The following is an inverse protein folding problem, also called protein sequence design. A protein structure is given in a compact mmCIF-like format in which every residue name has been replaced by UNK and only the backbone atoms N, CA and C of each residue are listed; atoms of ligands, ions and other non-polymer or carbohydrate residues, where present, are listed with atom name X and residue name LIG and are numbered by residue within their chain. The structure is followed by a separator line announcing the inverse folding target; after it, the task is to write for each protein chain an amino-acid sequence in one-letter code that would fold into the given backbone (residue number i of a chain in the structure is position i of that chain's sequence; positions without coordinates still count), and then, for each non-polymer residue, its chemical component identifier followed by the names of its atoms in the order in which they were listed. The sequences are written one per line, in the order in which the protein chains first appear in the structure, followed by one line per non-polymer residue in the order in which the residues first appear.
data_IF_204437462256
#
_entry.id   IF_204437462256
#
_cell.length_a   1.000
_cell.length_b   1.000
_cell.length_c   1.000
_cell.angle_alpha   90.00
_cell.angle_beta   90.00
_cell.angle_gamma   90.00
#
_symmetry.space_group_name_H-M   'P 1'
#
loop_
_entity.id
_entity.type
_entity.pdbx_description
1 polymer ?
#
# COMPACT_ATOMS: atom_id res chain seq x y z
N UNK A 1 50.76 -30.83 42.94
CA UNK A 1 50.93 -29.33 42.60
C UNK A 1 49.60 -28.86 43.22
N UNK A 2 49.61 -28.19 44.38
CA UNK A 2 49.47 -26.83 44.86
C UNK A 2 47.79 -26.40 44.98
N UNK A 3 46.87 -26.32 45.73
CA UNK A 3 46.74 -25.49 46.46
C UNK A 3 46.22 -24.29 45.93
N UNK A 4 45.63 -23.42 46.21
CA UNK A 4 44.77 -22.98 47.42
C UNK A 4 43.09 -23.34 48.08
N UNK A 5 43.01 -23.53 49.18
CA UNK A 5 41.92 -23.04 50.22
C UNK A 5 41.84 -21.90 50.65
N UNK A 6 40.63 -20.79 50.79
CA UNK A 6 40.42 -20.39 51.83
C UNK A 6 39.16 -20.17 51.91
N UNK A 7 38.78 -20.63 53.22
CA UNK A 7 37.98 -19.98 54.41
C UNK A 7 36.71 -18.67 54.82
N UNK A 8 35.77 -19.92 55.20
CA UNK A 8 34.57 -19.32 55.55
C UNK A 8 34.75 -18.26 57.10
N UNK A 9 33.80 -17.08 56.82
CA UNK A 9 33.61 -16.54 58.32
C UNK A 9 32.06 -16.24 58.46
N UNK A 10 30.96 -16.63 59.32
CA UNK A 10 30.03 -16.28 59.39
C UNK A 10 29.41 -14.87 60.29
N UNK A 11 28.44 -14.69 59.90
CA UNK A 11 27.61 -14.14 61.33
C UNK A 11 27.30 -12.44 61.19
N UNK A 12 26.16 -11.89 61.38
CA UNK A 12 24.85 -12.46 62.12
C UNK A 12 23.48 -11.94 61.61
N UNK A 13 22.76 -12.11 61.79
CA UNK A 13 21.23 -12.36 61.76
C UNK A 13 20.84 -10.89 61.89
N UNK A 14 20.06 -10.05 61.38
CA UNK A 14 19.39 -8.87 62.31
C UNK A 14 18.26 -9.17 61.57
N UNK A 15 17.00 -9.67 62.58
CA UNK A 15 15.48 -9.19 62.70
C UNK A 15 15.19 -7.80 63.16
N UNK A 16 14.36 -7.64 62.31
CA UNK A 16 14.16 -6.04 62.32
C UNK A 16 12.35 -6.46 62.17
N UNK A 17 11.03 -6.62 62.88
CA UNK A 17 9.59 -6.62 63.21
C UNK A 17 9.65 -5.58 62.14
N UNK A 18 8.12 -6.17 61.49
CA UNK A 18 6.94 -5.72 61.61
C UNK A 18 6.41 -4.23 60.73
N UNK A 19 6.19 -4.52 59.76
CA UNK A 19 5.04 -4.11 58.77
C UNK A 19 4.34 -4.00 58.63
N UNK A 20 3.07 -3.56 58.93
CA UNK A 20 1.68 -3.75 58.83
C UNK A 20 1.16 -4.05 57.72
N UNK A 21 0.02 -5.29 57.57
CA UNK A 21 -0.71 -5.49 55.52
C UNK A 21 -1.42 -4.01 55.40
N UNK A 22 -0.73 -3.76 54.46
CA UNK A 22 -1.57 -2.98 53.67
C UNK A 22 -2.83 -3.26 52.76
N UNK A 23 -3.43 -3.22 53.29
CA UNK A 23 -4.59 -3.49 52.13
C UNK A 23 -4.66 -3.57 50.52
N UNK A 24 -5.42 -4.21 49.52
CA UNK A 24 -6.43 -3.62 48.45
C UNK A 24 -5.42 -3.13 47.55
N UNK A 25 -4.64 -3.61 46.74
CA UNK A 25 -4.61 -3.62 45.23
C UNK A 25 -4.39 -4.79 44.63
N UNK A 26 -6.25 -5.41 44.01
CA UNK A 26 -6.04 -6.62 43.33
C UNK A 26 -5.94 -5.91 42.18
N UNK A 27 -4.17 -6.18 41.81
CA UNK A 27 -3.68 -6.56 40.37
C UNK A 27 -5.09 -7.26 39.62
N UNK A 28 -5.44 -6.30 39.08
CA UNK A 28 -6.17 -7.50 37.80
C UNK A 28 -5.49 -8.50 37.11
N UNK A 29 -5.38 -9.31 37.25
CA UNK A 29 -4.36 -10.18 35.96
C UNK A 29 -5.11 -9.98 34.92
N UNK A 30 -4.28 -9.28 34.25
CA UNK A 30 -4.58 -9.25 32.63
C UNK A 30 -4.24 -10.27 32.33
N UNK A 31 -5.66 -10.99 32.27
CA UNK A 31 -5.50 -12.44 31.38
C UNK A 31 -4.29 -12.47 30.21
N UNK A 32 -3.49 -13.16 30.22
CA UNK A 32 -2.09 -13.19 28.83
C UNK A 32 -2.92 -13.99 28.82
N UNK A 33 -3.64 -13.64 27.54
CA UNK A 33 -4.27 -14.16 26.06
C UNK A 33 -2.93 -15.31 25.64
N UNK A 34 -3.14 -16.45 25.65
CA UNK A 34 -2.02 -17.49 25.08
C UNK A 34 -2.28 -17.54 24.13
N UNK A 35 -1.50 -16.83 23.59
CA UNK A 35 -0.65 -16.40 22.41
C UNK A 35 -0.83 -18.08 21.93
N UNK A 36 -2.12 -18.77 20.79
CA UNK A 36 -1.66 -20.46 20.71
C UNK A 36 -0.42 -20.23 19.60
N UNK A 37 0.67 -21.06 20.06
CA UNK A 37 2.05 -20.61 19.43
C UNK A 37 1.72 -21.24 18.30
N UNK A 38 2.35 -20.63 17.48
CA UNK A 38 1.98 -21.17 16.24
C UNK A 38 2.80 -22.38 15.70
N UNK A 39 2.40 -23.20 15.30
CA UNK A 39 2.84 -24.23 15.01
C UNK A 39 2.68 -24.52 13.32
N UNK A 40 4.52 -24.59 12.81
CA UNK A 40 4.37 -25.66 11.75
C UNK A 40 3.42 -26.14 11.31
N UNK A 41 2.73 -26.51 10.21
CA UNK A 41 2.29 -28.19 9.67
C UNK A 41 3.42 -28.42 8.86
N UNK A 42 3.39 -29.66 8.94
CA UNK A 42 4.30 -30.51 8.07
C UNK A 42 3.60 -31.43 7.14
N UNK A 43 3.65 -31.53 6.51
CA UNK A 43 2.99 -32.75 5.24
C UNK A 43 3.01 -31.94 3.96
N UNK A 44 2.45 -33.07 2.94
CA UNK A 44 1.97 -33.02 1.56
C UNK A 44 0.96 -32.27 1.13
N UNK A 45 -0.24 -31.68 2.33
CA UNK A 45 -0.87 -31.16 2.43
C UNK A 45 -1.02 -29.36 2.77
N UNK A 46 0.51 -29.26 2.79
CA UNK A 46 1.05 -27.63 3.53
C UNK A 46 2.06 -27.59 2.59
N UNK A 47 3.16 -28.37 2.47
CA UNK A 47 4.14 -28.08 1.49
C UNK A 47 3.81 -28.12 -0.06
N UNK A 48 4.80 -27.36 -0.51
CA UNK A 48 4.85 -27.04 -2.06
C UNK A 48 5.43 -28.32 -2.55
N UNK A 49 4.73 -28.52 -4.19
CA UNK A 49 5.69 -29.49 -4.74
C UNK A 49 6.76 -28.88 -5.45
N UNK A 50 8.26 -29.16 -5.35
CA UNK A 50 9.39 -28.53 -5.92
C UNK A 50 9.48 -29.17 -6.89
N UNK A 51 9.11 -28.60 -8.19
CA UNK A 51 9.70 -29.23 -9.92
C UNK A 51 11.02 -29.00 -10.03
N UNK A 52 10.96 -30.11 -10.53
CA UNK A 52 12.28 -30.50 -11.24
C UNK A 52 13.16 -28.85 -12.10
N UNK A 53 14.75 -29.12 -11.39
CA UNK A 53 15.18 -28.32 -12.20
C UNK A 53 15.45 -28.52 -13.89
N UNK A 54 15.10 -27.61 -14.71
CA UNK A 54 15.14 -28.13 -15.96
C UNK A 54 16.17 -26.42 -16.54
N UNK A 55 17.00 -27.14 -17.15
CA UNK A 55 18.07 -26.06 -17.70
C UNK A 55 17.58 -25.14 -18.49
N UNK A 56 16.36 -25.45 -19.57
CA UNK A 56 16.40 -25.06 -20.62
C UNK A 56 14.99 -25.03 -21.01
N UNK A 57 14.17 -25.02 -20.01
CA UNK A 57 12.53 -24.78 -20.03
C UNK A 57 12.59 -23.42 -20.65
N UNK A 58 12.10 -22.92 -21.69
CA UNK A 58 11.01 -21.91 -21.92
C UNK A 58 10.16 -21.13 -20.82
N UNK A 59 10.45 -19.93 -20.44
CA UNK A 59 9.23 -19.69 -19.87
C UNK A 59 8.05 -19.80 -20.34
N UNK A 60 7.10 -20.19 -20.06
CA UNK A 60 6.03 -20.66 -20.54
C UNK A 60 4.81 -19.09 -19.53
N UNK A 61 5.55 -18.06 -19.64
CA UNK A 61 4.93 -16.46 -19.35
C UNK A 61 4.54 -15.39 -20.29
N UNK A 62 3.69 -15.89 -20.81
CA UNK A 62 2.41 -14.60 -21.05
C UNK A 62 2.02 -14.29 -20.27
N UNK A 63 2.38 -13.43 -18.89
CA UNK A 63 1.81 -13.53 -17.62
C UNK A 63 2.33 -11.81 -17.15
N UNK A 64 3.92 -11.46 -18.25
CA UNK A 64 4.03 -10.06 -18.03
C UNK A 64 4.57 -9.34 -19.14
N UNK A 65 3.77 -8.03 -19.36
CA UNK A 65 3.91 -7.06 -20.36
C UNK A 65 4.89 -6.11 -19.72
N UNK A 66 6.32 -5.85 -20.50
CA UNK A 66 6.99 -4.30 -20.32
C UNK A 66 6.11 -3.72 -20.49
N UNK A 67 6.48 -2.39 -19.25
CA UNK A 67 5.82 -1.70 -19.51
C UNK A 67 7.06 -0.01 -19.63
N UNK A 68 7.97 -0.31 -19.51
CA UNK A 68 9.22 0.62 -19.66
C UNK A 68 10.39 -0.21 -19.84
N UNK A 69 11.59 0.26 -20.91
CA UNK A 69 12.69 0.08 -20.74
C UNK A 69 13.60 1.10 -20.65
N UNK A 70 14.52 1.33 -19.68
CA UNK A 70 15.64 2.04 -19.19
C UNK A 70 16.27 1.83 -20.43
N UNK A 71 16.19 3.50 -21.18
CA UNK A 71 17.47 4.29 -21.76
C UNK A 71 18.00 5.01 -21.11
N UNK A 72 19.34 4.91 -21.71
CA UNK A 72 20.07 5.70 -20.74
C UNK A 72 20.01 7.59 -21.45
N UNK A 73 18.95 7.80 -22.08
CA UNK A 73 18.79 9.32 -22.64
C UNK A 73 17.30 9.31 -22.07
N UNK A 74 17.80 9.96 -20.57
CA UNK A 74 16.15 10.07 -19.69
C UNK A 74 15.49 11.54 -20.32
N UNK A 75 16.55 12.35 -21.15
CA UNK A 75 15.83 13.45 -21.89
C UNK A 75 14.98 13.51 -22.78
N UNK A 76 14.44 11.90 -22.93
CA UNK A 76 13.21 11.86 -23.99
C UNK A 76 12.00 12.35 -22.97
N UNK A 77 11.83 11.75 -22.28
CA UNK A 77 10.53 11.88 -21.41
C UNK A 77 10.15 13.33 -21.20
N UNK A 78 11.14 13.64 -20.68
CA UNK A 78 11.37 15.45 -20.59
C UNK A 78 10.94 16.15 -21.78
N UNK A 79 11.75 15.74 -22.49
CA UNK A 79 11.49 16.66 -24.18
C UNK A 79 9.64 16.59 -24.33
N UNK A 80 8.84 15.33 -24.20
CA UNK A 80 7.68 15.12 -24.42
C UNK A 80 6.76 15.49 -23.06
N UNK A 81 7.25 15.96 -22.12
CA UNK A 81 6.74 15.95 -21.02
C UNK A 81 6.22 17.89 -21.54
N UNK A 82 7.34 18.61 -22.24
CA UNK A 82 7.64 20.22 -22.35
C UNK A 82 6.44 19.65 -23.28
N UNK A 83 6.59 19.25 -24.58
CA UNK A 83 5.61 19.49 -25.55
C UNK A 83 4.56 18.93 -25.18
N UNK A 84 3.82 18.39 -23.94
CA UNK A 84 2.38 18.29 -23.73
C UNK A 84 2.03 19.39 -22.65
N UNK A 85 2.88 20.39 -22.02
CA UNK A 85 2.82 21.03 -21.41
C UNK A 85 2.31 21.04 -20.16
N UNK A 86 2.90 19.28 -19.39
CA UNK A 86 2.46 18.82 -18.34
C UNK A 86 3.52 18.49 -17.74
N UNK A 87 3.96 18.80 -16.42
CA UNK A 87 5.12 18.38 -15.87
C UNK A 87 4.67 17.10 -15.51
N UNK A 88 4.83 16.12 -16.43
CA UNK A 88 4.76 14.68 -15.82
C UNK A 88 5.51 13.27 -16.44
N UNK A 89 6.75 13.85 -16.49
CA UNK A 89 8.05 12.78 -16.74
C UNK A 89 8.29 11.44 -16.13
N UNK A 90 7.57 11.72 -15.32
CA UNK A 90 6.82 10.20 -14.42
C UNK A 90 5.46 9.05 -14.76
N UNK A 91 4.93 10.45 -15.50
CA UNK A 91 3.18 9.64 -15.77
C UNK A 91 3.21 8.04 -16.54
N UNK A 92 2.96 7.16 -16.35
CA UNK A 92 2.81 5.94 -16.99
C UNK A 92 2.69 5.82 -18.35
N UNK A 93 1.62 6.38 -18.12
CA UNK A 93 1.36 6.77 -20.15
C UNK A 93 2.33 7.82 -20.84
N UNK A 94 3.10 8.06 -20.33
CA UNK A 94 3.66 9.20 -20.95
C UNK A 94 5.26 8.14 -21.44
N UNK A 95 5.20 7.70 -20.27
CA UNK A 95 6.60 6.37 -20.76
C UNK A 95 6.10 5.00 -21.64
N UNK A 96 4.77 4.71 -21.06
CA UNK A 96 4.66 3.46 -22.24
C UNK A 96 4.35 3.81 -23.66
N UNK A 97 3.69 5.13 -24.07
CA UNK A 97 3.59 5.99 -25.25
C UNK A 97 5.16 5.93 -25.69
N UNK A 98 5.82 6.52 -25.17
CA UNK A 98 7.34 6.54 -25.68
C UNK A 98 7.97 4.92 -25.92
N UNK A 99 7.59 4.33 -24.95
CA UNK A 99 8.10 2.48 -25.40
C UNK A 99 7.51 1.69 -26.63
N UNK A 100 6.12 2.15 -26.55
CA UNK A 100 5.48 2.07 -27.76
C UNK A 100 5.78 2.40 -28.82
N UNK A 101 6.26 3.42 -29.28
CA UNK A 101 6.94 4.58 -30.49
C UNK A 101 8.06 4.51 -30.84
N UNK A 102 8.81 3.42 -29.69
CA UNK A 102 10.27 3.50 -29.69
C UNK A 102 11.11 4.16 -30.16
N UNK A 103 10.39 5.70 -28.79
CA UNK A 103 11.16 6.54 -28.05
C UNK A 103 11.47 7.78 -29.07
N UNK A 104 10.09 7.57 -30.10
CA UNK A 104 10.09 8.79 -31.12
C UNK A 104 8.97 9.59 -30.67
N UNK A 105 9.76 11.20 -30.08
CA UNK A 105 8.35 11.76 -29.39
C UNK A 105 7.30 12.54 -30.09
N UNK A 106 7.79 12.92 -31.59
CA UNK A 106 6.43 13.30 -32.14
C UNK A 106 5.45 12.09 -32.12
N UNK A 107 5.77 11.09 -32.51
CA UNK A 107 4.58 9.97 -32.50
C UNK A 107 3.64 9.12 -31.63
N UNK A 108 4.84 9.41 -30.45
CA UNK A 108 4.18 9.43 -28.67
C UNK A 108 3.88 9.96 -28.44
N UNK A 109 3.82 11.24 -28.94
CA UNK A 109 3.18 12.84 -28.49
C UNK A 109 1.53 12.86 -28.66
N UNK A 110 0.97 11.96 -30.00
CA UNK A 110 -0.18 11.57 -31.13
C UNK A 110 -0.64 10.60 -30.06
N UNK A 111 0.38 9.89 -29.88
CA UNK A 111 -0.34 8.08 -29.09
C UNK A 111 -0.70 8.96 -27.64
N UNK A 112 0.33 9.48 -26.97
CA UNK A 112 -0.45 9.96 -25.49
C UNK A 112 -2.02 10.60 -25.30
N UNK A 113 -2.45 11.29 -26.64
CA UNK A 113 -3.35 11.88 -26.63
C UNK A 113 -4.69 10.97 -26.86
N UNK A 114 -4.28 10.02 -27.67
CA UNK A 114 -5.30 9.22 -28.16
C UNK A 114 -5.59 7.67 -27.12
N UNK A 115 -4.12 7.32 -26.45
CA UNK A 115 -4.17 6.58 -25.58
C UNK A 115 -4.96 6.43 -24.03
N UNK A 116 -5.54 5.46 -23.68
CA UNK A 116 -6.27 5.36 -22.51
C UNK A 116 -4.84 4.67 -21.51
N UNK A 117 -5.12 4.34 -19.95
CA UNK A 117 -4.09 4.28 -19.37
C UNK A 117 -3.64 3.20 -18.90
N UNK A 118 -1.94 2.64 -19.72
CA UNK A 118 -1.92 1.28 -20.00
C UNK A 118 -2.06 -0.15 -18.79
N UNK A 119 -2.04 0.46 -17.64
CA UNK A 119 -1.77 -0.55 -16.49
C UNK A 119 -3.35 -0.36 -15.94
N UNK A 120 -4.21 -0.47 -16.57
CA UNK A 120 -5.43 0.65 -15.64
C UNK A 120 -5.64 -1.50 -15.09
N UNK A 121 -6.31 -1.29 -13.69
CA UNK A 121 -6.49 -2.08 -13.06
C UNK A 121 -7.91 -2.87 -13.62
N UNK A 122 -7.87 -4.31 -14.74
CA UNK A 122 -8.84 -4.35 -15.32
C UNK A 122 -9.79 -5.48 -15.01
N UNK A 123 -9.62 -5.74 -13.76
CA UNK A 123 -10.53 -6.54 -12.84
C UNK A 123 -11.26 -6.10 -12.14
N UNK A 124 -10.67 -4.83 -11.48
CA UNK A 124 -11.61 -4.35 -10.59
C UNK A 124 -12.63 -2.66 -11.25
N UNK A 125 -12.11 -2.81 -13.24
CA UNK A 125 -12.79 -1.84 -13.27
C UNK A 125 -13.46 -2.03 -14.62
N UNK A 126 -14.62 -1.73 -15.00
CA UNK A 126 -15.39 -1.50 -16.51
C UNK A 126 -14.22 -1.53 -17.14
N UNK A 127 -14.43 -1.86 -18.39
CA UNK A 127 -13.74 -2.07 -19.67
C UNK A 127 -13.97 -0.47 -20.34
N UNK A 128 -14.71 0.46 -20.05
CA UNK A 128 -15.04 1.85 -20.21
C UNK A 128 -14.96 2.73 -19.12
N UNK A 129 -14.06 3.53 -18.74
CA UNK A 129 -14.26 4.02 -17.28
C UNK A 129 -15.50 5.51 -17.67
N UNK A 130 -15.82 5.38 -17.17
CA UNK A 130 -16.85 6.68 -17.05
C UNK A 130 -16.80 7.42 -16.07
N UNK A 131 -16.57 8.55 -16.59
CA UNK A 131 -15.98 10.57 -15.57
C UNK A 131 -17.14 10.11 -14.32
N UNK A 132 -16.30 10.93 -13.03
CA UNK A 132 -17.94 10.51 -12.21
C UNK A 132 -18.55 12.12 -13.01
N UNK A 133 -20.20 12.10 -12.79
CA UNK A 133 -20.84 13.78 -12.97
C UNK A 133 -20.40 14.08 -11.53
N UNK A 134 -20.96 15.11 -11.08
CA UNK A 134 -20.61 16.11 -9.96
C UNK A 134 -21.91 15.54 -9.18
N UNK A 135 -23.07 14.95 -9.39
CA UNK A 135 -23.84 14.65 -8.94
C UNK A 135 -23.48 13.39 -8.00
N UNK A 136 -22.75 12.25 -8.86
CA UNK A 136 -22.12 11.34 -8.24
C UNK A 136 -20.86 11.52 -7.17
N UNK A 137 -20.31 12.46 -7.61
CA UNK A 137 -19.33 12.56 -6.66
C UNK A 137 -19.65 13.05 -4.94
N UNK A 138 -20.85 13.91 -5.23
CA UNK A 138 -21.46 14.17 -4.03
C UNK A 138 -22.45 13.67 -3.15
N UNK A 139 -22.91 12.51 -4.06
CA UNK A 139 -23.79 11.52 -3.50
C UNK A 139 -22.53 10.40 -2.77
N UNK A 140 -21.28 10.27 -3.16
CA UNK A 140 -20.07 9.31 -2.76
C UNK A 140 -19.81 10.66 -1.73
N UNK A 141 -19.57 11.30 -1.54
CA UNK A 141 -19.52 12.18 -0.46
C UNK A 141 -19.92 12.39 0.64
N UNK A 142 -21.58 12.24 0.56
CA UNK A 142 -22.36 11.99 1.40
C UNK A 142 -22.65 10.27 1.99
N UNK A 143 -22.30 9.65 1.06
CA UNK A 143 -21.93 7.92 1.47
C UNK A 143 -20.66 8.02 2.60
N UNK A 144 -19.68 8.68 2.17
CA UNK A 144 -18.24 8.85 2.63
C UNK A 144 -18.87 9.22 4.12
N UNK A 145 -19.55 10.19 4.51
CA UNK A 145 -19.06 10.75 5.87
C UNK A 145 -20.34 9.94 6.69
N UNK A 146 -21.33 9.22 5.76
CA UNK A 146 -22.24 8.68 6.79
C UNK A 146 -21.70 7.07 7.19
N UNK A 147 -21.10 6.22 6.36
CA UNK A 147 -20.78 4.81 5.97
C UNK A 147 -18.95 4.83 6.20
N UNK A 148 -18.66 6.24 6.28
CA UNK A 148 -16.84 6.05 6.26
C UNK A 148 -16.63 4.96 4.88
N UNK A 149 -15.49 4.07 5.22
CA UNK A 149 -15.27 3.28 4.52
C UNK A 149 -15.55 1.72 3.91
N UNK A 150 -17.04 2.16 4.06
CA UNK A 150 -17.70 0.77 3.91
C UNK A 150 -17.87 0.86 2.26
N UNK A 151 -17.14 0.72 1.13
CA UNK A 151 -17.19 0.85 0.08
C UNK A 151 -18.73 0.07 -0.94
N UNK A 152 -18.81 -1.06 -0.69
CA UNK A 152 -19.56 -1.86 -0.67
C UNK A 152 -21.19 -1.52 -0.29
N UNK A 153 -21.25 -1.05 0.79
CA UNK A 153 -22.51 -0.13 1.20
C UNK A 153 -22.74 1.02 0.57
N UNK A 154 -21.30 1.93 0.53
CA UNK A 154 -22.08 3.30 -0.34
C UNK A 154 -22.12 2.90 -1.97
N UNK A 155 -21.92 1.87 -2.13
CA UNK A 155 -21.95 1.18 -3.91
C UNK A 155 -23.48 1.05 -3.75
N UNK A 156 -24.02 0.31 -2.57
CA UNK A 156 -25.51 -0.50 -2.62
C UNK A 156 -26.19 1.09 -2.30
N UNK A 157 -25.91 1.62 -1.76
CA UNK A 157 -27.25 2.73 -1.52
C UNK A 157 -26.74 4.25 -2.25
N UNK A 158 -25.78 4.40 -2.54
CA UNK A 158 -25.71 6.07 -3.21
C UNK A 158 -25.41 5.75 -4.58
N UNK A 159 -24.46 4.89 -5.06
CA UNK A 159 -24.14 4.37 -6.44
C UNK A 159 -24.06 3.20 -6.99
N UNK A 160 -25.30 2.62 -7.10
CA UNK A 160 -25.28 1.31 -7.36
C UNK A 160 -24.70 0.70 -8.77
N UNK A 161 -24.78 1.92 -10.10
CA UNK A 161 -24.06 1.44 -11.24
C UNK A 161 -22.56 1.51 -11.34
N UNK A 162 -21.98 1.80 -10.30
CA UNK A 162 -20.42 1.73 -10.13
C UNK A 162 -19.88 0.84 -9.51
N UNK A 163 -18.50 -0.07 -9.85
CA UNK A 163 -17.62 -0.80 -9.12
C UNK A 163 -16.98 -0.27 -8.09
N UNK A 164 -16.72 -1.28 -7.31
CA UNK A 164 -16.20 -0.89 -5.84
C UNK A 164 -14.90 -0.22 -5.87
N UNK A 165 -13.90 -0.36 -7.45
CA UNK A 165 -12.76 -0.66 -7.53
C UNK A 165 -12.96 0.89 -8.19
N UNK A 166 -14.04 1.13 -8.53
CA UNK A 166 -14.39 2.83 -8.73
C UNK A 166 -13.98 3.73 -7.65
N UNK A 167 -15.31 3.26 -6.93
CA UNK A 167 -15.31 4.42 -5.43
C UNK A 167 -14.25 4.17 -4.60
N UNK A 168 -13.20 2.93 -4.43
CA UNK A 168 -12.09 2.96 -4.30
C UNK A 168 -11.09 4.10 -4.75
N UNK A 169 -11.02 3.98 -5.93
CA UNK A 169 -10.02 5.12 -6.71
C UNK A 169 -10.64 6.62 -6.54
N UNK A 170 -12.22 6.83 -6.81
CA UNK A 170 -12.24 8.07 -6.64
C UNK A 170 -11.97 8.60 -4.83
N UNK A 171 -12.28 7.81 -3.96
CA UNK A 171 -11.49 7.85 -2.17
C UNK A 171 -10.17 8.54 -2.37
N UNK A 172 -9.53 8.09 -2.87
CA UNK A 172 -7.57 8.27 -3.19
C UNK A 172 -7.47 9.69 -3.92
N UNK A 173 -8.20 10.06 -5.34
CA UNK A 173 -8.37 11.00 -5.55
C UNK A 173 -8.63 12.38 -4.53
N UNK A 174 -9.82 11.92 -4.38
CA UNK A 174 -10.46 12.75 -3.20
C UNK A 174 -9.41 13.02 -2.07
N UNK A 175 -8.80 12.00 -1.26
CA UNK A 175 -7.82 12.46 0.06
C UNK A 175 -6.65 13.30 -0.22
N UNK A 176 -6.20 13.04 -1.76
CA UNK A 176 -5.22 14.05 -2.41
C UNK A 176 -5.48 15.50 -2.56
N UNK A 177 -6.39 15.10 -2.94
CA UNK A 177 -7.35 16.85 -3.37
C UNK A 177 -7.42 17.81 -1.62
N UNK A 178 -8.22 16.71 -0.61
CA UNK A 178 -7.89 17.46 0.98
C UNK A 178 -7.08 17.89 1.28
N UNK A 179 -5.50 16.61 1.35
CA UNK A 179 -4.69 17.35 1.54
C UNK A 179 -3.65 18.20 1.26
N UNK A 180 -4.13 18.31 -0.22
CA UNK A 180 -3.05 19.63 -0.98
C UNK A 180 -4.07 21.05 -0.39
N UNK A 181 -5.93 20.98 -0.33
CA UNK A 181 -6.24 21.94 0.20
C UNK A 181 -5.79 22.61 1.35
N UNK A 182 -5.65 21.05 2.63
CA UNK A 182 -5.32 21.66 3.87
C UNK A 182 -3.85 22.26 4.01
N UNK A 183 -2.83 21.94 2.82
CA UNK A 183 -1.53 22.49 2.82
C UNK A 183 -1.34 23.60 2.22
N UNK A 184 -2.36 24.52 1.37
CA UNK A 184 -2.40 25.45 0.15
C UNK A 184 -3.41 26.83 1.83
N UNK A 185 -4.82 26.06 2.70
CA UNK A 185 -4.76 26.93 3.44
C UNK A 185 -4.04 26.88 4.66
N UNK A 186 -2.92 25.85 5.07
CA UNK A 186 -2.23 26.21 6.04
C UNK A 186 -1.03 27.36 5.86
N UNK A 187 -0.47 27.44 4.62
CA UNK A 187 0.36 28.30 3.67
C UNK A 187 -0.01 29.92 3.62
N UNK A 188 -1.56 29.95 3.69
CA UNK A 188 -2.10 31.07 3.80
C UNK A 188 -2.39 32.06 5.12
N UNK A 189 -2.30 31.15 6.14
CA UNK A 189 -2.42 31.52 7.74
C UNK A 189 -0.59 31.46 8.10
N UNK A 190 0.18 31.36 7.03
CA UNK A 190 1.69 31.71 7.45
C UNK A 190 2.47 32.91 6.50
N UNK A 191 1.27 33.66 5.83
CA UNK A 191 1.73 35.07 5.21
C UNK A 191 1.26 35.92 5.94
#
# INVERSE_FOLDING_TARGET
MSLYRTTTVGRPVRNRRGRPPTSGLKRKAKKRSKRVAYRGRIGSQFQAAIPDFQPSAPSKRHAEQCLWIPNGNGEVAERLSFRLGVNCSRDERLLFSLLVEKYNVTRAHALFLASKEPNAPRRTFPPQRKSFSEHEVLAFLRGVRLLGKKFSKIKGAFLPHRTVGELVHLYYVYKQMDKRNKLLNKKRQLV
#
